data_IF_615346772456
#
_entry.id   IF_615346772456
#
_cell.length_a   1.000
_cell.length_b   1.000
_cell.length_c   1.000
_cell.angle_alpha   90.00
_cell.angle_beta   90.00
_cell.angle_gamma   90.00
#
_symmetry.space_group_name_H-M   'P 1'
#
loop_
_entity.id
_entity.type
_entity.pdbx_description
1 polymer ?
#
# COMPACT_ATOMS: atom_id res chain seq x y z
N UNK A 1 -4.61 -4.59 -9.09
CA UNK A 1 -5.85 -4.78 -8.22
C UNK A 1 -7.08 -4.50 -9.45
N UNK A 2 -7.81 -5.31 -9.08
CA UNK A 2 -8.86 -5.40 -10.05
C UNK A 2 -9.90 -4.47 -8.50
N UNK A 3 -10.45 -3.27 -8.54
CA UNK A 3 -11.13 -2.54 -7.48
C UNK A 3 -12.16 -2.49 -8.00
N UNK A 4 -13.14 -2.72 -7.05
CA UNK A 4 -14.69 -3.57 -6.81
C UNK A 4 -15.38 -1.96 -7.33
N UNK A 5 -16.23 -2.30 -8.27
CA UNK A 5 -17.06 -1.12 -8.45
C UNK A 5 -17.86 -0.68 -7.68
N UNK A 6 -18.55 -1.88 -6.90
CA UNK A 6 -19.04 -0.96 -5.52
C UNK A 6 -18.81 -0.30 -5.27
N UNK A 7 -17.35 -0.38 -4.69
CA UNK A 7 -16.76 1.03 -3.72
C UNK A 7 -16.50 2.07 -4.76
N UNK A 8 -15.92 2.28 -6.13
CA UNK A 8 -15.66 3.04 -7.25
C UNK A 8 -17.26 4.38 -6.94
N UNK A 9 -18.32 3.53 -6.99
CA UNK A 9 -19.46 4.28 -7.17
C UNK A 9 -19.94 4.99 -6.42
N UNK A 10 -19.76 4.13 -4.62
CA UNK A 10 -20.16 4.97 -3.57
C UNK A 10 -19.18 5.67 -3.30
N UNK A 11 -18.42 6.30 -3.37
CA UNK A 11 -16.45 7.19 -3.33
C UNK A 11 -16.98 8.36 -4.67
N UNK A 12 -17.42 7.89 -5.47
CA UNK A 12 -17.28 8.86 -6.54
C UNK A 12 -16.00 8.62 -7.48
N UNK A 13 -16.36 9.39 -8.40
CA UNK A 13 -14.70 9.51 -9.43
C UNK A 13 -13.13 9.97 -8.65
N UNK A 14 -13.22 11.39 -7.85
CA UNK A 14 -12.74 12.52 -7.71
C UNK A 14 -11.78 11.85 -6.61
N UNK A 15 -12.80 11.40 -5.75
CA UNK A 15 -12.41 10.91 -4.35
C UNK A 15 -11.65 9.35 -4.27
N UNK A 16 -12.08 8.06 -5.12
CA UNK A 16 -11.80 7.43 -5.87
C UNK A 16 -10.41 7.37 -6.32
N UNK A 17 -9.85 8.55 -7.07
CA UNK A 17 -9.09 8.35 -7.72
C UNK A 17 -7.92 8.91 -6.55
N UNK A 18 -7.92 9.95 -5.86
CA UNK A 18 -7.15 10.34 -4.75
C UNK A 18 -6.91 9.13 -3.49
N UNK A 19 -7.83 8.12 -3.16
CA UNK A 19 -7.81 7.27 -2.60
C UNK A 19 -6.60 6.00 -2.98
N UNK A 20 -6.59 5.81 -4.40
CA UNK A 20 -5.98 5.03 -4.99
C UNK A 20 -4.52 5.84 -5.03
N UNK A 21 -4.23 6.97 -5.36
CA UNK A 21 -3.02 7.65 -4.86
C UNK A 21 -2.23 8.02 -3.91
N UNK A 22 -3.03 7.78 -2.59
CA UNK A 22 -2.65 8.02 -1.51
C UNK A 22 -2.19 6.29 -1.24
N UNK A 23 -3.00 4.93 -1.65
CA UNK A 23 -2.70 4.00 -1.04
C UNK A 23 -1.79 3.21 -2.12
N UNK A 24 -1.05 4.06 -3.38
CA UNK A 24 0.12 3.38 -3.44
C UNK A 24 0.98 4.54 -3.03
N UNK A 25 1.13 5.40 -2.71
CA UNK A 25 2.03 6.05 -2.37
C UNK A 25 2.32 5.32 -1.11
N UNK A 26 1.40 4.84 0.23
CA UNK A 26 1.51 4.27 1.51
C UNK A 26 2.56 2.64 0.67
N UNK A 27 2.07 2.08 0.01
CA UNK A 27 2.58 0.72 -0.75
C UNK A 27 4.19 0.91 -0.84
N UNK A 28 4.24 2.38 -1.23
CA UNK A 28 6.22 2.73 -1.87
C UNK A 28 6.33 3.28 -0.67
N UNK A 29 6.46 3.55 0.29
CA UNK A 29 6.79 3.93 1.43
C UNK A 29 7.36 2.98 2.23
N UNK A 30 5.96 1.52 2.08
CA UNK A 30 6.44 0.69 3.37
C UNK A 30 7.20 -0.28 2.65
N UNK A 31 7.48 -0.60 0.93
CA UNK A 31 8.43 -1.71 0.43
C UNK A 31 10.10 -0.64 0.16
N UNK A 32 10.09 0.32 0.79
CA UNK A 32 11.26 1.16 1.18
C UNK A 32 12.27 1.33 2.14
N UNK A 33 10.80 0.70 3.36
CA UNK A 33 11.36 0.67 4.25
C UNK A 33 11.82 -0.85 4.96
N UNK A 34 12.83 -0.91 5.29
CA UNK A 34 13.31 -2.55 5.86
C UNK A 34 12.42 -2.44 7.06
N UNK A 35 11.62 -3.30 6.90
CA UNK A 35 11.17 -3.77 8.73
C UNK A 35 12.11 -4.50 9.96
N UNK A 36 11.45 -4.29 10.89
CA UNK A 36 12.37 -5.13 12.38
C UNK A 36 12.45 -6.61 11.99
N UNK A 37 11.18 -7.25 11.40
CA UNK A 37 11.25 -8.64 11.15
C UNK A 37 12.18 -8.78 10.14
N UNK A 38 12.58 -7.80 8.49
CA UNK A 38 13.27 -8.44 7.99
C UNK A 38 14.71 -8.47 8.20
N UNK A 39 14.84 -7.69 9.16
CA UNK A 39 16.38 -7.77 10.15
C UNK A 39 16.59 -8.91 11.16
N UNK A 40 15.58 -9.04 11.93
CA UNK A 40 15.30 -10.25 12.58
C UNK A 40 15.63 -11.51 11.97
N UNK A 41 15.27 -11.50 10.98
CA UNK A 41 14.92 -12.94 9.60
C UNK A 41 16.38 -12.81 8.83
N UNK A 42 16.96 -11.76 8.42
CA UNK A 42 17.65 -12.00 7.53
C UNK A 42 19.30 -11.51 8.01
N UNK A 43 19.42 -11.20 9.43
CA UNK A 43 20.80 -10.49 9.94
C UNK A 43 21.13 -10.81 11.21
N UNK A 44 20.27 -11.61 12.01
CA UNK A 44 20.47 -12.50 13.51
C UNK A 44 21.27 -13.91 12.65
N UNK A 45 21.32 -14.26 11.49
CA UNK A 45 22.08 -15.56 11.12
C UNK A 45 23.40 -15.58 10.43
N UNK A 46 24.45 -14.42 10.68
CA UNK A 46 25.39 -14.27 10.05
C UNK A 46 26.91 -14.58 11.74
#
# INVERSE_FOLDING_TARGET
LNWDPVVRDALGQPIFERFLAAKEQEWQAFGRHISHWELDRYLEGA
#
